data_IF_175973217898
#
_entry.id   IF_175973217898
#
_cell.length_a   1.000
_cell.length_b   1.000
_cell.length_c   1.000
_cell.angle_alpha   90.00
_cell.angle_beta   90.00
_cell.angle_gamma   90.00
#
_symmetry.space_group_name_H-M   'P 1'
#
loop_
_entity.id
_entity.type
_entity.pdbx_description
1 polymer ?
#
# COMPACT_ATOMS: atom_id res chain seq x y z
N UNK A 1 -7.22 -0.49 11.24
CA UNK A 1 -6.58 -1.09 12.78
C UNK A 1 -6.64 -0.30 13.65
N UNK A 2 -7.17 -0.04 14.49
CA UNK A 2 -7.79 0.43 16.00
C UNK A 2 -6.43 0.99 16.71
N UNK A 3 -5.51 1.83 17.01
CA UNK A 3 -4.58 1.99 18.01
C UNK A 3 -4.98 1.46 19.46
N UNK A 4 -6.26 2.31 20.12
CA UNK A 4 -6.45 1.82 21.12
C UNK A 4 -7.15 0.39 21.56
N UNK A 5 -6.92 -0.70 21.38
CA UNK A 5 -7.11 -1.72 20.76
C UNK A 5 -5.35 -2.37 21.77
N UNK A 6 -5.09 -1.81 21.49
CA UNK A 6 -3.12 -2.04 22.16
C UNK A 6 -3.75 -2.62 23.69
N UNK A 7 -3.90 -1.58 24.77
CA UNK A 7 -4.30 -1.52 25.46
C UNK A 7 -5.08 -3.15 26.30
N UNK A 8 -6.35 -3.48 25.25
CA UNK A 8 -7.39 -4.22 25.53
C UNK A 8 -7.05 -5.54 25.91
N UNK A 9 -5.08 -5.81 25.92
CA UNK A 9 -5.28 -7.27 25.91
C UNK A 9 -4.67 -7.35 27.40
N UNK A 10 -4.82 -8.98 28.17
CA UNK A 10 -4.46 -9.16 28.75
C UNK A 10 -2.53 -8.98 29.62
N UNK A 11 -2.15 -8.63 30.75
CA UNK A 11 -1.04 -8.35 31.02
C UNK A 11 -0.59 -10.04 30.84
N UNK A 12 1.20 -9.77 30.41
CA UNK A 12 2.22 -11.06 30.43
C UNK A 12 1.51 -11.72 28.81
N UNK A 13 0.90 -10.59 28.26
CA UNK A 13 0.70 -11.55 26.59
C UNK A 13 1.20 -10.78 25.80
N UNK A 14 2.06 -11.63 24.72
CA UNK A 14 2.39 -11.43 23.31
C UNK A 14 2.03 -11.54 22.42
N UNK A 15 2.03 -11.05 21.63
CA UNK A 15 0.71 -11.32 20.10
C UNK A 15 1.89 -10.65 19.30
N UNK A 16 1.88 -12.25 18.68
CA UNK A 16 3.41 -12.02 17.22
C UNK A 16 2.29 -12.42 15.70
N UNK A 17 2.15 -11.06 14.99
CA UNK A 17 0.99 -11.86 13.95
C UNK A 17 1.91 -11.85 12.72
N UNK A 18 1.62 -12.96 12.06
CA UNK A 18 2.10 -12.51 10.41
C UNK A 18 1.79 -12.98 9.26
N UNK A 19 1.57 -12.63 8.27
CA UNK A 19 0.66 -12.29 6.90
C UNK A 19 1.64 -12.87 5.86
N UNK A 20 1.43 -13.68 4.82
CA UNK A 20 1.74 -14.68 3.51
C UNK A 20 0.26 -14.97 3.18
N UNK A 21 0.53 -14.59 1.86
CA UNK A 21 -0.09 -15.07 0.74
C UNK A 21 0.55 -15.55 -0.50
N UNK A 22 0.39 -16.19 -1.18
CA UNK A 22 0.23 -17.39 -2.27
C UNK A 22 -1.01 -17.16 -3.41
N UNK A 23 -0.61 -17.02 -4.54
CA UNK A 23 -1.83 -16.26 -5.21
C UNK A 23 -0.95 -17.44 -6.52
N UNK A 24 -2.03 -18.54 -7.37
CA UNK A 24 -1.84 -19.15 -8.21
C UNK A 24 -3.28 -18.62 -9.07
N UNK A 25 -2.85 -17.63 -10.10
CA UNK A 25 -3.89 -17.61 -11.19
C UNK A 25 -3.62 -18.37 -12.79
N UNK A 26 -5.10 -18.75 -13.41
CA UNK A 26 -4.66 -19.34 -14.70
C UNK A 26 -5.98 -18.41 -15.33
N UNK A 27 -5.22 -17.81 -16.39
CA UNK A 27 -5.79 -17.47 -17.51
C UNK A 27 -6.03 -17.72 -18.68
N UNK A 28 -7.45 -17.89 -19.54
CA UNK A 28 -7.51 -18.46 -21.04
C UNK A 28 -8.52 -17.72 -21.48
N UNK A 29 -8.03 -17.24 -23.12
CA UNK A 29 -8.44 -16.53 -23.78
C UNK A 29 -9.45 -17.67 -25.07
N UNK A 30 -9.74 -19.01 -24.46
CA UNK A 30 -9.96 -19.77 -25.48
C UNK A 30 -8.67 -21.01 -26.17
N UNK A 31 -8.09 -20.04 -26.39
CA UNK A 31 -7.18 -20.63 -27.20
C UNK A 31 -5.49 -20.30 -26.96
N UNK A 32 -4.92 -19.50 -26.18
CA UNK A 32 -4.20 -19.58 -25.20
C UNK A 32 -4.39 -19.53 -23.67
N UNK A 33 -3.46 -20.10 -22.74
CA UNK A 33 -3.42 -20.31 -21.54
C UNK A 33 -2.55 -19.79 -20.52
N UNK A 34 -2.37 -18.71 -19.61
CA UNK A 34 -1.26 -18.25 -18.81
C UNK A 34 -1.77 -18.62 -17.40
N UNK A 35 -0.17 -18.67 -16.55
CA UNK A 35 -0.18 -19.44 -15.52
C UNK A 35 0.62 -18.16 -14.63
N UNK A 36 -0.02 -17.54 -13.75
CA UNK A 36 0.82 -16.62 -12.95
C UNK A 36 0.78 -17.38 -11.32
N UNK A 37 2.03 -16.70 -11.06
CA UNK A 37 2.17 -17.43 -9.71
C UNK A 37 2.79 -16.03 -8.67
N UNK A 38 2.10 -15.77 -7.95
CA UNK A 38 2.79 -14.84 -6.75
C UNK A 38 2.79 -15.01 -5.37
N UNK A 39 3.56 -14.26 -4.84
CA UNK A 39 4.01 -14.88 -3.37
C UNK A 39 4.14 -13.56 -2.68
N UNK A 40 3.13 -12.92 -1.71
CA UNK A 40 3.72 -11.51 -1.01
C UNK A 40 3.68 -12.04 0.57
N UNK A 41 4.55 -11.29 1.30
CA UNK A 41 4.34 -10.79 2.62
C UNK A 41 3.74 -9.32 2.86
N UNK A 42 2.66 -10.48 3.80
CA UNK A 42 1.48 -9.04 3.78
C UNK A 42 1.08 -8.31 4.90
N UNK A 43 1.91 -8.78 6.02
CA UNK A 43 2.44 -7.60 7.08
C UNK A 43 3.20 -8.75 7.95
N UNK A 44 3.42 -8.13 8.92
CA UNK A 44 4.53 -8.20 9.96
C UNK A 44 3.84 -7.21 11.17
N UNK A 45 3.55 -7.91 12.51
CA UNK A 45 2.77 -6.90 13.59
C UNK A 45 3.43 -8.05 14.93
N UNK A 46 3.96 -6.80 16.16
CA UNK A 46 4.24 -7.81 17.60
C UNK A 46 3.64 -6.07 18.39
N UNK A 47 3.16 -6.78 19.13
CA UNK A 47 1.98 -6.11 20.60
C UNK A 47 2.45 -6.72 21.48
N UNK A 48 2.53 -5.72 22.56
CA UNK A 48 2.99 -6.30 24.25
C UNK A 48 2.62 -5.21 24.85
N UNK A 49 2.01 -5.87 26.50
CA UNK A 49 2.32 -4.49 27.37
C UNK A 49 3.04 -4.27 27.96
N UNK A 50 3.45 -2.87 27.89
CA UNK A 50 4.76 -2.52 29.11
C UNK A 50 4.34 -2.27 30.58
N UNK A 51 2.98 -1.93 30.59
CA UNK A 51 2.24 -1.93 31.69
C UNK A 51 0.64 -2.53 31.38
N UNK A 52 0.23 -2.24 33.23
CA UNK A 52 -1.23 -2.66 33.32
C UNK A 52 -2.10 -2.11 32.40
N UNK A 53 -1.68 -1.18 32.12
CA UNK A 53 -2.42 0.50 31.41
C UNK A 53 -1.95 1.07 30.28
N UNK A 54 -0.72 0.38 29.65
CA UNK A 54 -0.27 1.05 28.83
C UNK A 54 0.40 -0.18 28.22
N UNK A 55 0.14 -0.27 26.79
CA UNK A 55 0.40 -1.08 25.71
C UNK A 55 1.15 -0.46 24.17
N UNK A 56 2.02 -1.36 23.69
CA UNK A 56 2.88 -0.38 22.37
C UNK A 56 2.56 -1.69 21.28
N UNK A 57 2.40 -1.48 19.99
CA UNK A 57 2.49 -2.42 19.02
C UNK A 57 3.60 -1.59 17.83
N UNK A 58 4.29 -2.39 17.01
CA UNK A 58 4.67 -2.17 16.00
C UNK A 58 4.86 -2.98 14.89
N UNK A 59 4.82 -2.30 13.78
CA UNK A 59 5.01 -3.39 12.50
C UNK A 59 4.92 -2.70 11.12
N UNK A 60 5.54 -3.78 9.69
CA UNK A 60 5.38 -3.02 8.08
C UNK A 60 4.20 -3.91 8.45
N UNK A 61 3.14 -2.86 7.50
CA UNK A 61 2.01 -3.48 6.57
C UNK A 61 2.40 -2.63 5.68
N UNK A 62 1.86 -3.18 4.53
CA UNK A 62 1.62 -2.82 3.10
C UNK A 62 0.60 -1.64 3.28
N UNK A 63 0.85 -0.72 2.40
CA UNK A 63 -0.06 0.54 2.37
C UNK A 63 -1.10 0.57 0.98
N UNK A 64 -0.31 0.13 -0.21
CA UNK A 64 -0.69 0.53 -1.60
C UNK A 64 -0.42 -1.01 -2.60
N UNK A 65 -0.60 -1.32 -2.98
CA UNK A 65 -0.24 -2.25 -4.35
C UNK A 65 -0.34 -1.76 -5.65
N UNK A 66 0.21 -1.99 -6.35
CA UNK A 66 0.11 -1.42 -8.02
C UNK A 66 0.65 -2.84 -8.75
N UNK A 67 -0.42 -3.42 -9.68
CA UNK A 67 0.00 -4.41 -9.82
C UNK A 67 -0.96 -4.86 -11.33
N UNK A 68 -0.72 -4.60 -12.76
CA UNK A 68 -1.04 -4.29 -14.13
C UNK A 68 -0.68 -4.20 -14.90
N UNK A 69 -1.29 -5.29 -16.30
CA UNK A 69 -0.20 -5.00 -17.31
C UNK A 69 -1.70 -5.49 -18.41
N UNK A 70 -1.81 -4.71 -19.56
CA UNK A 70 -2.58 -4.82 -20.41
C UNK A 70 -2.17 -4.21 -21.45
N UNK A 71 -2.40 -4.06 -22.91
CA UNK A 71 -2.44 -3.89 -24.09
C UNK A 71 -3.17 -3.69 -24.79
N UNK A 72 -3.13 -3.00 -26.17
CA UNK A 72 -3.89 -3.32 -27.27
C UNK A 72 -3.40 -3.20 -28.31
N UNK A 73 -3.71 -3.72 -29.29
CA UNK A 73 -3.62 -3.17 -30.85
C UNK A 73 -4.43 -2.61 -32.06
N UNK A 74 -3.14 -1.16 -31.76
CA UNK A 74 -4.14 -0.03 -32.67
C UNK A 74 -3.95 0.13 -33.97
N UNK A 75 -4.46 0.05 -35.08
CA UNK A 75 -4.30 0.76 -36.40
C UNK A 75 -4.67 1.91 -36.72
N UNK A 76 -3.61 3.02 -37.58
CA UNK A 76 -4.40 4.38 -37.61
C UNK A 76 -3.51 4.20 -38.96
N UNK A 77 -3.92 4.95 -39.73
CA UNK A 77 -3.05 5.18 -41.65
C UNK A 77 -2.50 3.71 -42.13
N UNK A 78 -3.23 2.56 -41.63
CA UNK A 78 -2.27 1.60 -41.97
C UNK A 78 -1.15 1.08 -41.46
N UNK A 79 -0.97 1.75 -40.38
CA UNK A 79 0.40 2.01 -39.70
C UNK A 79 -0.55 0.76 -38.13
N UNK A 80 0.10 -0.56 -38.03
CA UNK A 80 -0.07 -1.26 -36.91
C UNK A 80 0.78 -1.06 -35.45
N UNK A 81 0.49 -0.80 -34.69
CA UNK A 81 1.32 -0.55 -33.93
C UNK A 81 0.48 -1.18 -31.86
N UNK A 82 1.27 -1.71 -31.15
CA UNK A 82 0.90 -2.16 -29.93
C UNK A 82 1.19 -1.08 -28.89
N UNK A 83 0.56 -0.73 -28.19
CA UNK A 83 0.67 -0.06 -27.09
C UNK A 83 0.22 -1.04 -25.98
N UNK A 84 1.24 -1.04 -24.59
CA UNK A 84 1.43 -1.57 -23.81
C UNK A 84 1.55 -1.00 -22.50
N UNK A 85 0.57 -1.06 -21.57
CA UNK A 85 0.46 -0.60 -20.28
C UNK A 85 1.29 -1.77 -18.95
N UNK A 86 1.61 -1.42 -18.24
CA UNK A 86 1.84 -1.95 -17.12
C UNK A 86 2.42 -1.24 -16.00
N UNK A 87 1.72 -1.24 -14.53
CA UNK A 87 2.05 -1.06 -13.59
C UNK A 87 2.85 -2.20 -12.27
N UNK A 88 4.05 -1.41 -11.41
CA UNK A 88 4.02 -2.33 -10.49
C UNK A 88 4.47 -1.56 -9.24
N UNK A 89 4.89 -2.09 -8.09
CA UNK A 89 5.30 -1.28 -6.94
C UNK A 89 4.19 -1.35 -6.15
N UNK A 90 4.10 -0.31 -4.94
CA UNK A 90 3.70 0.08 -4.23
C UNK A 90 4.17 0.74 -3.01
N UNK A 91 3.03 1.26 -1.70
CA UNK A 91 3.44 1.93 -0.39
C UNK A 91 3.68 0.95 0.38
N UNK A 92 4.82 0.79 1.31
CA UNK A 92 4.66 -0.13 2.39
C UNK A 92 4.58 0.84 3.79
N UNK A 93 4.15 0.40 4.71
CA UNK A 93 4.11 1.44 6.28
C UNK A 93 4.54 0.61 7.25
N UNK A 94 6.08 1.49 8.17
CA UNK A 94 6.20 0.97 9.44
C UNK A 94 5.67 1.84 10.14
N UNK A 95 5.60 0.96 11.13
CA UNK A 95 4.42 1.68 12.57
C UNK A 95 5.33 1.31 13.46
N UNK A 96 5.28 2.38 14.86
CA UNK A 96 5.11 1.77 16.14
C UNK A 96 4.04 3.02 16.53
N UNK A 97 3.10 2.18 17.51
CA UNK A 97 1.81 2.69 18.47
C UNK A 97 1.95 2.49 19.76
N UNK A 98 1.03 3.68 20.35
CA UNK A 98 0.79 3.16 22.25
C UNK A 98 -0.42 3.50 22.34
N UNK A 99 -0.93 2.75 23.14
CA UNK A 99 -2.44 2.95 23.75
C UNK A 99 -2.39 2.62 25.14
N UNK A 100 -3.31 4.04 25.46
CA UNK A 100 -3.67 3.70 27.00
C UNK A 100 -5.13 3.62 27.12
N UNK A 101 -4.85 2.78 28.65
CA UNK A 101 -6.18 2.41 28.90
C UNK A 101 -6.67 3.88 30.40
N UNK A 102 -7.40 3.85 30.07
CA UNK A 102 -7.73 5.38 31.01
C UNK A 102 -9.20 4.72 31.78
N UNK A 103 -9.83 4.22 31.75
CA UNK A 103 -10.64 3.54 32.59
C UNK A 103 -11.02 1.92 32.56
N UNK A 104 -9.70 1.52 33.15
CA UNK A 104 -10.04 0.06 33.52
C UNK A 104 -10.23 -1.18 32.93
N UNK A 105 -10.11 -1.01 31.59
CA UNK A 105 -10.22 -1.88 30.38
C UNK A 105 -11.77 -1.26 30.07
N UNK A 106 -12.34 -0.50 30.24
CA UNK A 106 -13.79 0.24 29.64
C UNK A 106 -13.20 1.22 28.38
N UNK A 107 -12.44 2.56 28.56
CA UNK A 107 -12.14 3.13 27.90
C UNK A 107 -10.56 3.44 27.48
N UNK A 108 -10.13 3.20 26.47
CA UNK A 108 -8.81 3.59 25.76
C UNK A 108 -8.36 4.17 24.48
N UNK A 109 -7.30 4.93 24.92
CA UNK A 109 -6.89 5.51 23.61
C UNK A 109 -5.30 5.44 22.79
N UNK A 110 -5.57 5.79 21.49
CA UNK A 110 -3.84 5.24 21.28
C UNK A 110 -3.88 5.88 20.16
N UNK A 111 -2.27 5.65 19.80
CA UNK A 111 -1.75 6.61 18.61
C UNK A 111 -1.06 5.64 18.25
N UNK A 112 -0.78 5.78 16.48
CA UNK A 112 0.28 5.08 15.47
C UNK A 112 1.04 6.26 15.47
N UNK A 113 2.55 5.97 14.89
CA UNK A 113 3.10 6.72 14.40
C UNK A 113 3.81 5.91 13.13
N UNK A 114 3.29 6.43 12.11
CA UNK A 114 4.20 5.40 11.01
C UNK A 114 4.69 6.26 9.81
N UNK A 115 5.58 5.77 9.37
CA UNK A 115 6.62 6.03 8.24
C UNK A 115 6.20 4.89 6.45
N UNK A 116 5.87 5.82 5.61
CA UNK A 116 5.13 5.10 4.59
C UNK A 116 6.28 5.67 3.47
N UNK A 117 6.74 4.51 3.27
CA UNK A 117 7.96 4.51 1.97
C UNK A 117 7.47 3.78 0.70
N UNK A 118 7.85 3.64 -0.43
CA UNK A 118 7.94 2.76 -1.46
C UNK A 118 7.79 3.53 -2.76
N UNK A 119 8.04 2.89 -3.40
CA UNK A 119 7.89 3.36 -5.54
C UNK A 119 6.71 2.88 -6.15
N UNK A 120 6.07 3.04 -6.94
CA UNK A 120 5.31 2.92 -7.54
C UNK A 120 5.28 3.48 -9.26
N UNK A 121 5.57 2.43 -9.85
CA UNK A 121 5.90 2.58 -11.61
C UNK A 121 5.27 1.99 -12.25
N UNK A 122 5.05 3.38 -13.87
CA UNK A 122 4.19 3.07 -14.38
C UNK A 122 4.72 3.33 -16.03
N UNK A 123 4.74 2.19 -17.12
CA UNK A 123 5.38 1.65 -18.38
C UNK A 123 4.08 1.92 -18.78
N UNK A 124 4.82 2.60 -19.88
CA UNK A 124 4.06 2.34 -21.42
C UNK A 124 4.95 2.10 -22.66
N UNK A 125 4.53 1.45 -23.11
CA UNK A 125 5.34 0.96 -24.30
C UNK A 125 5.21 0.88 -26.01
N UNK A 126 5.58 1.86 -26.70
CA UNK A 126 4.27 2.16 -28.34
C UNK A 126 5.82 0.59 -28.98
N UNK A 127 5.13 -0.05 -29.64
CA UNK A 127 5.65 -0.85 -30.34
C UNK A 127 5.20 -1.36 -32.36
N UNK A 128 6.03 -0.71 -32.86
CA UNK A 128 5.34 -0.24 -34.09
C UNK A 128 5.73 -1.83 -34.83
N UNK A 129 4.49 -1.98 -36.11
CA UNK A 129 4.89 -3.57 -36.36
C UNK A 129 5.90 -3.03 -37.89
N UNK A 130 5.46 -2.12 -38.21
CA UNK A 130 6.65 -2.10 -39.63
C UNK A 130 8.35 -1.72 -39.38
N UNK A 131 8.48 -1.73 -40.29
CA UNK A 131 10.01 -1.71 -39.98
C UNK A 131 10.78 -0.52 -39.46
N UNK A 132 9.61 0.18 -38.63
CA UNK A 132 10.45 1.48 -37.84
C UNK A 132 11.81 0.83 -36.81
N UNK A 133 12.88 0.98 -37.07
CA UNK A 133 13.67 0.65 -35.99
C UNK A 133 13.74 0.94 -34.44
N UNK A 134 12.57 1.84 -33.91
CA UNK A 134 12.83 1.57 -32.50
C UNK A 134 11.59 1.46 -31.99
N UNK A 135 12.07 1.19 -30.44
CA UNK A 135 10.39 1.14 -29.52
C UNK A 135 10.50 2.42 -28.41
N UNK A 136 9.30 3.15 -28.42
CA UNK A 136 9.30 4.14 -27.43
C UNK A 136 8.76 3.51 -25.69
N UNK A 137 9.39 3.66 -24.91
CA UNK A 137 9.24 3.41 -23.50
C UNK A 137 8.90 4.91 -22.52
N UNK A 138 8.47 5.15 -21.80
CA UNK A 138 7.75 5.95 -21.11
C UNK A 138 7.83 5.21 -19.97
N UNK A 139 8.76 6.13 -18.72
CA UNK A 139 8.43 5.39 -17.49
C UNK A 139 8.03 6.80 -16.54
N UNK A 140 7.17 6.32 -15.81
CA UNK A 140 6.51 7.26 -14.80
C UNK A 140 6.92 6.44 -13.73
N UNK A 141 7.81 7.41 -12.86
CA UNK A 141 8.13 6.48 -10.96
C UNK A 141 7.70 7.77 -10.50
N UNK A 142 6.54 7.06 -9.27
CA UNK A 142 6.73 7.94 -8.01
C UNK A 142 7.21 7.54 -6.95
N UNK A 143 8.23 7.87 -6.33
CA UNK A 143 8.73 7.68 -5.03
C UNK A 143 8.12 8.62 -3.87
N UNK A 144 7.48 7.75 -2.45
CA UNK A 144 6.93 8.66 -1.42
C UNK A 144 7.58 8.11 -0.15
N UNK A 145 8.09 9.37 0.52
CA UNK A 145 9.05 9.50 1.76
C UNK A 145 8.17 9.52 2.41
N UNK A 146 7.36 9.63 3.50
CA UNK A 146 6.63 11.00 4.74
C UNK A 146 6.16 9.58 6.06
N UNK A 147 5.53 10.86 6.76
CA UNK A 147 5.19 10.08 8.22
C UNK A 147 3.78 10.18 7.62
N UNK A 148 2.81 9.43 8.82
CA UNK A 148 1.17 9.37 9.07
C UNK A 148 1.26 9.25 9.95
N UNK A 149 0.23 9.62 10.49
CA UNK A 149 0.04 9.37 11.97
C UNK A 149 -2.11 8.92 12.09
N UNK A 150 -2.72 8.07 13.05
CA UNK A 150 -3.28 7.44 12.93
C UNK A 150 -4.24 7.36 14.54
N UNK A 151 -4.79 7.69 15.29
CA UNK A 151 -5.58 7.97 16.19
C UNK A 151 -6.68 7.37 16.20
N UNK A 152 -6.97 6.62 17.94
CA UNK A 152 -7.72 5.57 18.31
C UNK A 152 -8.40 6.05 19.31
N UNK A 153 -10.10 5.81 19.32
CA UNK A 153 -10.37 5.52 20.65
C UNK A 153 -11.37 4.53 20.89
N UNK A 154 -11.48 3.44 22.06
CA UNK A 154 -12.37 2.53 22.21
C UNK A 154 -12.90 2.20 23.61
N UNK A 155 -14.47 2.02 23.32
CA UNK A 155 -15.03 2.13 24.44
C UNK A 155 -15.94 0.56 24.49
N UNK A 156 -15.85 0.04 25.89
CA UNK A 156 -16.28 -1.66 26.36
C UNK A 156 -17.45 -1.02 27.34
N UNK A 157 -18.42 -1.32 27.18
CA UNK A 157 -19.30 -1.78 27.83
C UNK A 157 -19.35 -2.80 28.30
N UNK A 158 -19.62 -3.41 29.60
CA UNK A 158 -20.04 -5.22 29.76
C UNK A 158 -21.44 -5.03 29.96
N UNK A 159 -22.11 -6.01 29.42
CA UNK A 159 -23.29 -6.66 29.32
C UNK A 159 -23.80 -7.30 30.76
N UNK A 160 -23.13 -7.88 30.69
CA UNK A 160 -23.25 -9.21 31.76
C UNK A 160 -21.28 -9.80 32.18
N UNK A 161 -21.22 -10.45 32.77
CA UNK A 161 -20.35 -11.08 33.11
C UNK A 161 -19.04 -11.95 32.00
N UNK A 162 -19.73 -11.84 30.96
CA UNK A 162 -19.21 -12.89 29.82
C UNK A 162 -19.31 -12.09 28.79
N UNK A 163 -20.48 -11.02 28.47
CA UNK A 163 -20.66 -10.20 27.56
C UNK A 163 -20.60 -8.78 27.24
N UNK A 164 -19.87 -8.61 26.16
CA UNK A 164 -19.15 -6.89 26.16
C UNK A 164 -19.58 -6.50 24.72
N UNK A 165 -20.09 -5.39 24.75
CA UNK A 165 -20.44 -4.39 23.73
C UNK A 165 -18.99 -3.67 23.43
N UNK A 166 -18.56 -3.26 22.45
CA UNK A 166 -16.92 -2.12 22.17
C UNK A 166 -17.84 -2.01 21.26
N UNK A 167 -17.12 -0.36 21.18
CA UNK A 167 -17.21 0.57 19.84
C UNK A 167 -15.95 1.05 20.10
N UNK A 168 -15.64 1.27 18.79
CA UNK A 168 -14.22 1.45 18.26
C UNK A 168 -14.28 2.86 16.82
N UNK A 169 -13.61 3.82 17.34
CA UNK A 169 -13.55 4.64 16.22
C UNK A 169 -11.94 5.51 16.12
N UNK A 170 -11.31 5.27 14.62
CA UNK A 170 -9.98 5.43 14.53
C UNK A 170 -10.13 7.16 13.37
N UNK A 171 -9.51 7.93 13.53
CA UNK A 171 -9.29 9.18 12.55
C UNK A 171 -7.59 9.15 11.97
N UNK A 172 -7.42 8.97 10.86
CA UNK A 172 -6.28 9.70 10.32
C UNK A 172 -6.12 11.12 9.31
N UNK A 173 -5.52 11.97 9.92
CA UNK A 173 -5.55 13.18 9.74
C UNK A 173 -4.91 13.42 7.89
N UNK A 174 -5.33 14.46 7.17
CA UNK A 174 -5.03 14.63 6.07
C UNK A 174 -3.29 14.98 6.40
N UNK A 175 -2.76 14.28 5.34
CA UNK A 175 -1.40 14.90 4.71
C UNK A 175 -0.84 14.70 3.50
N UNK A 176 -0.11 16.29 3.34
CA UNK A 176 0.62 16.11 2.16
C UNK A 176 2.13 15.10 1.75
N UNK A 177 1.99 14.47 1.29
CA UNK A 177 3.11 13.44 0.77
C UNK A 177 4.37 14.32 -0.06
N UNK A 178 4.95 14.27 0.74
CA UNK A 178 6.25 14.25 -0.20
C UNK A 178 6.35 13.17 -1.09
N UNK A 179 6.46 13.40 -2.11
CA UNK A 179 6.81 12.63 -3.39
C UNK A 179 7.39 13.36 -4.30
N UNK A 180 8.50 12.00 -5.25
CA UNK A 180 9.43 12.78 -6.03
C UNK A 180 8.12 12.33 -7.42
N UNK A 181 7.94 12.55 -8.52
CA UNK A 181 7.74 11.91 -9.54
C UNK A 181 8.78 12.25 -10.59
N UNK A 182 9.50 11.07 -11.48
CA UNK A 182 10.26 11.12 -12.32
C UNK A 182 9.43 10.59 -13.53
N UNK A 183 9.91 11.12 -14.56
CA UNK A 183 9.09 10.68 -16.03
C UNK A 183 10.23 10.51 -17.29
N UNK A 184 10.14 9.52 -17.60
CA UNK A 184 11.69 9.04 -18.28
C UNK A 184 11.44 8.54 -19.50
N UNK A 185 11.20 8.93 -20.71
CA UNK A 185 11.41 8.84 -22.08
C UNK A 185 12.78 7.70 -22.38
N UNK A 186 12.33 6.60 -23.17
CA UNK A 186 13.77 6.43 -23.84
C UNK A 186 13.21 5.50 -25.06
N UNK A 187 13.77 6.00 -26.17
CA UNK A 187 13.88 5.50 -27.43
C UNK A 187 14.93 4.59 -28.02
N UNK A 188 14.54 3.45 -28.28
CA UNK A 188 15.77 2.42 -28.08
C UNK A 188 15.49 1.61 -29.47
N UNK A 189 15.94 1.12 -29.86
CA UNK A 189 16.54 0.71 -31.07
C UNK A 189 15.82 -1.34 -31.25
N UNK A 190 15.03 -1.63 -32.20
CA UNK A 190 15.15 -2.97 -32.15
C UNK A 190 16.26 -4.65 -31.69
N UNK A 191 17.61 -3.62 -32.09
CA UNK A 191 18.96 -4.48 -31.79
C UNK A 191 18.93 -4.38 -29.73
N UNK A 192 18.18 -2.90 -29.19
CA UNK A 192 18.01 -2.81 -27.04
C UNK A 192 19.27 -1.84 -27.30
N UNK A 193 20.06 -1.18 -28.39
CA UNK A 193 20.65 -0.01 -27.93
C UNK A 193 19.73 1.46 -27.19
N UNK A 194 20.17 1.88 -26.66
CA UNK A 194 19.29 3.03 -26.23
C UNK A 194 19.73 4.16 -27.08
N UNK A 195 18.90 4.92 -27.66
CA UNK A 195 19.45 6.30 -28.70
C UNK A 195 18.88 7.84 -28.09
N UNK A 196 17.77 7.56 -27.40
CA UNK A 196 17.53 9.15 -26.52
C UNK A 196 17.22 8.34 -25.39
N UNK A 197 17.65 9.43 -24.56
CA UNK A 197 17.03 9.12 -23.16
C UNK A 197 16.51 11.01 -22.43
N UNK A 198 15.35 11.03 -22.48
CA UNK A 198 14.60 12.27 -21.95
C UNK A 198 14.40 11.90 -20.79
N UNK A 199 14.95 12.44 -19.42
CA UNK A 199 14.04 12.48 -17.94
C UNK A 199 13.90 13.70 -17.53
N UNK A 200 12.16 13.75 -17.03
CA UNK A 200 12.08 14.89 -16.36
C UNK A 200 11.84 14.80 -15.02
N UNK A 201 12.23 15.39 -13.89
CA UNK A 201 12.22 15.15 -12.38
C UNK A 201 11.21 16.34 -11.67
N UNK A 202 10.38 16.36 -11.88
CA UNK A 202 9.24 17.03 -10.87
C UNK A 202 9.56 16.81 -9.33
N UNK A 203 10.33 17.65 -8.69
CA UNK A 203 10.34 17.70 -7.43
C UNK A 203 9.25 17.92 -6.25
N UNK A 204 8.87 17.44 -5.43
CA UNK A 204 7.43 18.41 -4.75
C UNK A 204 6.41 17.46 -5.09
N UNK A 205 5.88 16.78 -6.27
CA UNK A 205 4.48 16.61 -6.49
C UNK A 205 3.45 16.34 -5.12
N UNK A 206 2.85 16.76 -4.84
CA UNK A 206 1.96 17.54 -3.67
C UNK A 206 1.03 16.01 -3.66
N UNK A 207 0.70 14.83 -3.52
CA UNK A 207 -0.36 14.05 -3.52
C UNK A 207 -0.79 14.50 -2.15
N UNK A 208 -1.99 14.23 -1.53
CA UNK A 208 -2.83 14.72 -0.82
C UNK A 208 -3.48 13.53 -0.01
N UNK A 209 -3.25 12.94 0.98
CA UNK A 209 -3.72 11.95 1.64
C UNK A 209 -5.36 12.28 2.51
N UNK A 210 -6.08 12.21 1.97
CA UNK A 210 -7.69 12.90 2.87
C UNK A 210 -7.52 12.20 4.05
N UNK A 211 -8.70 13.19 4.91
CA UNK A 211 -8.91 12.63 6.29
C UNK A 211 -9.78 11.35 5.98
N UNK A 212 -9.30 10.29 6.92
CA UNK A 212 -10.28 9.54 6.65
C UNK A 212 -10.94 9.01 8.37
N UNK A 213 -11.68 8.73 8.53
CA UNK A 213 -12.81 7.94 9.64
C UNK A 213 -13.23 6.61 9.77
N UNK A 214 -12.91 6.36 10.72
CA UNK A 214 -13.43 4.51 10.85
C UNK A 214 -14.44 4.61 12.16
N UNK A 215 -15.20 3.99 11.66
CA UNK A 215 -15.91 3.71 13.03
C UNK A 215 -16.52 1.80 13.07
N UNK A 216 -16.34 1.48 13.92
CA UNK A 216 -16.95 -0.10 14.38
C UNK A 216 -17.77 -0.69 15.89
N UNK A 217 -18.02 -1.34 15.57
CA UNK A 217 -19.32 -2.02 16.77
C UNK A 217 -18.43 -3.69 16.98
N UNK A 218 -18.38 -4.68 18.26
CA UNK A 218 -18.49 -5.66 18.24
C UNK A 218 -19.20 -6.05 19.21
N UNK A 219 -19.66 -6.86 19.42
CA UNK A 219 -20.82 -7.61 20.45
C UNK A 219 -19.75 -9.38 20.62
#
# INVERSE_FOLDING_TARGET
>A
MNPASYSCMDSLTFIFDFGASFQSARYSDGTNKYKNLNGNIEYLAVQFPITRWLAMSAGLLPYSFVGYKFGQVLEENGLQYTNTYSGSGGLNQVYGGLSIDIWKKRLAVGANFGFLFGNIEHYQNLYFSENTSYVNQRTQRLEVRDMKMDFGVQYTHPISATENLTFGATFSPSNKLNAKAYDVMKKTSKAGAVIETATDTLKNVAYDLPNSFGFGASY
#
